data_IF_874909625072
#
_entry.id   IF_874909625072
#
_cell.length_a   1.000
_cell.length_b   1.000
_cell.length_c   1.000
_cell.angle_alpha   90.00
_cell.angle_beta   90.00
_cell.angle_gamma   90.00
#
_symmetry.space_group_name_H-M   'P 1'
#
loop_
_entity.id
_entity.type
_entity.pdbx_description
1 polymer ?
#
# COMPACT_ATOMS: atom_id res chain seq x y z
N UNK A 1 4.41 12.78 -0.83
CA UNK A 1 4.09 11.46 -1.47
C UNK A 1 4.91 10.01 -1.72
N UNK A 2 4.76 9.09 -1.79
CA UNK A 2 5.47 7.90 -2.55
C UNK A 2 4.65 7.08 -3.63
N UNK A 3 5.56 6.66 -4.49
CA UNK A 3 4.59 6.39 -5.70
C UNK A 3 4.82 4.77 -5.62
N UNK A 4 4.12 3.57 -6.01
CA UNK A 4 4.73 2.10 -6.31
C UNK A 4 3.53 1.83 -6.88
N UNK A 5 3.62 0.63 -7.80
CA UNK A 5 3.16 -0.25 -8.50
C UNK A 5 2.09 -1.59 -7.71
N UNK A 6 1.30 -1.43 -7.68
CA UNK A 6 0.09 -2.60 -7.40
C UNK A 6 -1.20 -2.84 -8.27
N UNK A 7 -0.91 -4.36 -8.96
CA UNK A 7 -2.30 -4.60 -9.66
C UNK A 7 -2.44 -3.87 -11.00
N UNK A 8 -1.01 -3.43 -11.52
CA UNK A 8 -1.02 -2.97 -12.99
C UNK A 8 -0.81 -1.71 -12.81
N UNK A 9 -1.32 -0.61 -11.40
CA UNK A 9 -1.83 0.12 -11.34
C UNK A 9 -0.70 1.35 -10.49
N UNK A 10 -0.49 2.53 -10.46
CA UNK A 10 0.58 3.59 -9.75
C UNK A 10 -0.13 3.60 -8.56
N UNK A 11 0.01 3.97 -7.45
CA UNK A 11 -0.49 4.65 -6.34
C UNK A 11 0.59 5.33 -5.95
N UNK A 12 0.04 6.56 -5.31
CA UNK A 12 0.38 7.75 -4.10
C UNK A 12 0.02 7.38 -3.10
N UNK A 13 1.18 6.89 -1.60
CA UNK A 13 0.81 6.91 -0.67
C UNK A 13 1.70 7.79 0.23
N UNK A 14 1.74 8.15 1.64
CA UNK A 14 3.00 8.28 2.56
C UNK A 14 3.79 7.14 3.05
N UNK A 15 4.88 7.67 3.29
CA UNK A 15 6.37 6.65 3.29
C UNK A 15 6.11 5.78 4.56
N UNK A 16 5.13 6.18 5.62
CA UNK A 16 4.61 4.98 6.72
C UNK A 16 3.80 3.88 6.32
N UNK A 17 2.95 4.01 5.10
CA UNK A 17 1.75 2.97 4.80
C UNK A 17 3.22 2.27 3.42
N UNK A 18 3.79 3.09 3.02
CA UNK A 18 4.56 2.26 2.02
C UNK A 18 5.73 1.35 3.08
N UNK A 19 6.58 1.59 3.61
CA UNK A 19 7.00 0.57 4.33
C UNK A 19 6.42 -0.27 4.92
N UNK A 20 4.88 -0.33 5.42
CA UNK A 20 4.41 -1.23 6.06
C UNK A 20 4.30 -2.04 5.33
N UNK A 21 3.51 -1.43 3.59
CA UNK A 21 3.60 -2.53 2.61
C UNK A 21 4.53 -3.44 2.47
N UNK A 22 5.57 -2.72 2.11
CA UNK A 22 6.93 -3.39 2.04
C UNK A 22 7.33 -4.84 3.03
N UNK A 23 6.97 -4.49 4.49
CA UNK A 23 6.77 -5.17 5.49
C UNK A 23 6.34 -6.19 5.44
N UNK A 24 5.34 -6.16 5.15
CA UNK A 24 4.29 -7.18 4.74
C UNK A 24 4.32 -8.51 4.46
N UNK A 25 4.77 -8.09 2.55
CA UNK A 25 5.05 -8.05 1.52
C UNK A 25 6.19 -8.57 1.83
N UNK A 26 7.31 -8.66 2.05
CA UNK A 26 8.70 -9.30 2.80
C UNK A 26 8.33 -10.20 3.32
N UNK A 27 7.26 -10.54 4.56
CA UNK A 27 6.93 -11.62 5.12
C UNK A 27 6.16 -12.34 4.82
N UNK A 28 6.05 -12.39 3.23
CA UNK A 28 4.47 -13.00 3.02
C UNK A 28 3.31 -12.85 3.49
N UNK A 29 3.25 -11.73 4.11
CA UNK A 29 1.97 -12.23 4.70
C UNK A 29 0.80 -10.99 3.80
N UNK A 30 0.33 -11.76 2.76
CA UNK A 30 -0.33 -11.14 1.56
C UNK A 30 -2.18 -10.96 1.94
N UNK A 31 -2.14 -11.18 3.66
CA UNK A 31 -3.55 -10.76 3.90
C UNK A 31 -3.11 -9.67 4.55
N UNK A 32 -1.94 -9.14 4.94
CA UNK A 32 -1.84 -7.80 5.58
C UNK A 32 -1.63 -7.10 4.51
N UNK A 33 -1.16 -7.62 3.69
CA UNK A 33 -0.91 -6.38 2.37
C UNK A 33 -2.19 -6.03 1.70
N UNK A 34 -3.06 -6.98 1.88
CA UNK A 34 -4.42 -6.95 1.11
C UNK A 34 -5.06 -5.80 1.78
N UNK A 35 -5.25 -6.04 3.49
CA UNK A 35 -5.83 -5.21 4.49
C UNK A 35 -5.30 -3.53 4.71
N UNK A 36 -3.89 -3.73 4.75
CA UNK A 36 -3.17 -2.21 4.50
C UNK A 36 -3.62 -1.57 3.07
N UNK A 37 -3.64 -1.59 2.49
CA UNK A 37 -4.13 -1.45 0.79
C UNK A 37 -5.48 -1.14 0.87
N UNK A 38 -6.34 -1.70 1.29
CA UNK A 38 -7.54 -1.80 1.45
C UNK A 38 -8.68 -0.39 2.58
N UNK A 39 -8.20 -0.94 3.77
CA UNK A 39 -7.92 0.29 4.65
C UNK A 39 -7.35 1.92 3.93
N UNK A 40 -6.27 1.56 3.85
CA UNK A 40 -5.68 3.10 3.02
C UNK A 40 -6.06 3.71 2.11
N UNK A 41 -6.71 3.31 1.08
CA UNK A 41 -7.68 3.77 0.33
C UNK A 41 -8.86 4.41 0.92
N UNK A 42 -9.63 3.27 1.95
CA UNK A 42 -10.72 3.68 2.43
C UNK A 42 -10.61 5.74 3.62
N UNK A 43 -9.29 5.19 3.90
CA UNK A 43 -9.08 6.88 4.94
C UNK A 43 -8.69 7.85 4.11
N UNK A 44 -8.14 7.45 2.39
CA UNK A 44 -7.93 8.30 1.59
C UNK A 44 -6.19 8.55 1.72
N UNK A 45 -5.43 7.41 2.28
CA UNK A 45 -3.85 7.46 1.95
C UNK A 45 -3.01 6.91 1.21
N UNK A 46 -4.11 5.98 0.54
CA UNK A 46 -3.85 5.27 -0.69
C UNK A 46 -4.72 6.02 -2.16
N UNK A 47 -4.15 6.73 -3.16
CA UNK A 47 -4.87 7.04 -4.15
C UNK A 47 -4.20 6.92 -5.20
N UNK A 48 -4.77 6.81 -6.19
CA UNK A 48 -4.70 6.30 -8.08
C UNK A 48 -3.76 7.71 -8.12
N UNK A 49 -2.44 7.16 -8.81
CA UNK A 49 -1.41 8.42 -9.11
C UNK A 49 -2.06 9.47 -9.97
#
# INVERSE_FOLDING_TARGET
MMAFEANGKTWNTDEDTLALLRQFRTSGNEEMVGAVFELGRSFGRIVEA
#
